data_IF_181271078884
#
_entry.id   IF_181271078884
#
_cell.length_a   1.000
_cell.length_b   1.000
_cell.length_c   1.000
_cell.angle_alpha   90.00
_cell.angle_beta   90.00
_cell.angle_gamma   90.00
#
_symmetry.space_group_name_H-M   'P 1'
#
loop_
_entity.id
_entity.type
_entity.pdbx_description
1 polymer ?
#
# COMPACT_ATOMS: atom_id res chain seq x y z
N UNK A 1 -13.71 -12.10 31.53
CA UNK A 1 -12.47 -12.12 31.71
C UNK A 1 -11.95 -11.92 30.73
N UNK A 2 -11.15 -10.45 30.35
CA UNK A 2 -10.32 -10.17 29.52
C UNK A 2 -9.55 -11.13 28.90
N UNK A 3 -9.67 -11.05 27.35
CA UNK A 3 -8.95 -11.86 26.77
C UNK A 3 -7.85 -11.32 26.87
N UNK A 4 -6.75 -11.79 26.94
CA UNK A 4 -5.42 -11.87 27.35
C UNK A 4 -4.95 -11.32 25.88
N UNK A 5 -4.29 -10.21 26.08
CA UNK A 5 -3.28 -9.40 25.20
C UNK A 5 -1.99 -10.71 24.57
N UNK A 6 -2.48 -11.96 23.64
CA UNK A 6 -1.29 -12.20 22.88
C UNK A 6 -0.31 -11.30 22.36
N UNK A 7 0.61 -11.11 22.84
CA UNK A 7 1.47 -9.96 22.43
C UNK A 7 2.73 -10.80 21.29
N UNK A 8 1.50 -9.96 19.93
CA UNK A 8 2.32 -10.36 18.80
C UNK A 8 4.09 -10.46 18.86
N UNK A 9 4.76 -11.41 18.28
CA UNK A 9 6.36 -11.93 18.24
C UNK A 9 6.37 -11.35 16.93
N UNK A 10 6.93 -9.94 17.21
CA UNK A 10 7.14 -8.87 15.87
C UNK A 10 8.44 -9.78 15.49
N UNK A 11 9.07 -9.41 14.02
CA UNK A 11 10.03 -9.89 13.01
C UNK A 11 11.14 -8.51 13.76
N UNK A 12 12.30 -9.39 14.05
CA UNK A 12 13.72 -8.59 14.08
C UNK A 12 13.78 -7.70 12.89
N UNK A 13 14.36 -6.14 13.44
CA UNK A 13 14.44 -5.37 12.20
C UNK A 13 16.31 -5.39 12.33
N UNK A 14 16.70 -5.82 11.02
CA UNK A 14 17.98 -5.71 10.59
C UNK A 14 18.37 -4.91 9.59
N UNK A 15 19.06 -3.57 10.18
CA UNK A 15 18.88 -2.36 8.73
C UNK A 15 20.40 -2.60 7.84
N UNK A 16 20.99 -3.60 8.54
CA UNK A 16 22.14 -3.57 8.08
C UNK A 16 22.20 -4.54 6.48
N UNK A 17 21.37 -5.91 6.43
CA UNK A 17 21.12 -6.48 5.82
C UNK A 17 20.16 -5.99 4.91
N UNK A 18 19.50 -5.27 5.31
CA UNK A 18 18.12 -4.81 4.37
C UNK A 18 19.06 -3.61 3.47
N UNK A 19 19.76 -2.67 3.52
CA UNK A 19 20.45 -1.78 3.14
C UNK A 19 21.46 -2.64 2.18
N UNK A 20 22.20 -3.32 2.17
CA UNK A 20 23.14 -4.32 1.83
C UNK A 20 22.18 -5.33 0.47
N UNK A 21 20.75 -5.62 0.69
CA UNK A 21 19.94 -6.71 -0.26
C UNK A 21 19.49 -5.31 -1.29
N UNK A 22 18.97 -4.48 -0.29
CA UNK A 22 18.76 -2.60 -1.46
C UNK A 22 20.26 -2.64 -2.69
N UNK A 23 21.30 -2.53 -2.20
CA UNK A 23 22.05 -1.93 -2.70
C UNK A 23 22.36 -3.55 -3.85
N UNK A 24 22.52 -4.05 -3.56
CA UNK A 24 22.60 -5.66 -4.53
C UNK A 24 21.52 -5.67 -5.42
N UNK A 25 20.27 -5.53 -5.41
CA UNK A 25 19.51 -4.90 -6.05
C UNK A 25 19.09 -3.78 -6.71
N UNK A 26 19.23 -3.26 -6.49
CA UNK A 26 18.78 -2.01 -6.86
C UNK A 26 19.83 -0.82 -7.35
N UNK A 27 20.86 -0.92 -6.78
CA UNK A 27 22.56 0.10 -6.92
C UNK A 27 22.79 0.55 -8.14
N UNK A 28 22.75 0.10 -9.14
CA UNK A 28 22.23 0.61 -11.02
C UNK A 28 20.68 1.15 -11.02
N UNK A 29 20.06 0.32 -10.46
CA UNK A 29 18.25 1.30 -10.61
C UNK A 29 18.18 2.36 -9.75
N UNK A 30 18.70 2.80 -8.97
CA UNK A 30 18.65 4.06 -8.04
C UNK A 30 18.54 5.19 -9.05
N UNK A 31 19.86 5.43 -9.85
CA UNK A 31 20.21 6.68 -10.09
C UNK A 31 19.43 6.51 -12.12
N UNK A 32 18.78 5.91 -12.49
CA UNK A 32 17.33 5.69 -13.08
C UNK A 32 16.63 6.49 -13.06
N UNK A 33 15.87 7.38 -14.34
CA UNK A 33 14.84 8.21 -14.25
C UNK A 33 13.87 7.66 -13.46
N UNK A 34 13.45 6.11 -13.04
CA UNK A 34 12.20 5.38 -12.50
C UNK A 34 11.78 4.76 -13.27
N UNK A 35 10.89 3.96 -13.12
CA UNK A 35 9.62 2.89 -14.17
C UNK A 35 10.92 2.17 -14.73
N UNK A 36 10.30 1.39 -16.04
CA UNK A 36 10.54 0.37 -16.66
C UNK A 36 12.15 0.75 -16.80
N UNK A 37 13.35 1.24 -16.88
CA UNK A 37 14.57 1.45 -16.97
C UNK A 37 14.92 0.94 -15.82
N UNK A 38 14.59 1.59 -14.73
CA UNK A 38 14.93 0.64 -13.39
C UNK A 38 14.98 -0.30 -13.36
N UNK A 39 13.52 -0.98 -13.78
CA UNK A 39 12.90 -2.45 -13.39
C UNK A 39 14.67 -3.40 -14.49
N UNK A 40 15.20 -2.65 -15.60
CA UNK A 40 15.58 -3.54 -15.99
C UNK A 40 17.11 -3.20 -16.01
N UNK A 41 17.28 -1.87 -15.00
CA UNK A 41 18.87 -1.96 -14.07
C UNK A 41 18.55 -2.89 -12.71
N UNK A 42 17.88 -3.73 -12.46
CA UNK A 42 18.41 -4.40 -11.49
C UNK A 42 18.93 -6.01 -11.21
N UNK A 43 19.94 -6.00 -10.46
CA UNK A 43 20.62 -6.78 -10.44
C UNK A 43 19.59 -8.34 -10.46
N UNK A 44 20.42 -9.57 -11.28
CA UNK A 44 19.50 -10.78 -11.67
C UNK A 44 18.96 -11.42 -10.72
N UNK A 45 20.54 -12.00 -9.54
CA UNK A 45 20.45 -13.04 -8.89
C UNK A 45 19.34 -12.58 -7.27
N UNK A 46 20.00 -11.22 -7.37
CA UNK A 46 18.61 -10.47 -6.02
C UNK A 46 17.55 -10.71 -6.37
N UNK A 47 17.23 -9.94 -7.47
CA UNK A 47 15.57 -10.31 -8.05
C UNK A 47 15.32 -11.52 -8.03
N UNK A 48 16.18 -12.85 -8.13
CA UNK A 48 15.73 -14.23 -8.39
C UNK A 48 15.12 -14.54 -6.72
N UNK A 49 16.56 -13.80 -5.78
CA UNK A 49 15.98 -14.59 -4.35
C UNK A 49 14.90 -13.37 -3.70
N UNK A 50 14.59 -12.55 -4.06
CA UNK A 50 13.46 -11.62 -3.99
C UNK A 50 12.10 -12.42 -4.19
N UNK A 51 12.15 -12.91 -5.80
CA UNK A 51 10.60 -13.49 -6.37
C UNK A 51 10.46 -14.64 -5.49
N UNK A 52 11.49 -15.75 -4.79
CA UNK A 52 11.50 -17.00 -4.40
C UNK A 52 11.27 -16.75 -2.72
N UNK A 53 11.86 -15.62 -1.91
CA UNK A 53 11.40 -14.93 -0.90
C UNK A 53 10.22 -14.81 -1.05
N UNK A 54 9.75 -13.93 -1.99
CA UNK A 54 7.89 -13.90 -1.75
C UNK A 54 6.79 -14.53 -2.11
N UNK A 55 7.56 -15.57 -3.17
CA UNK A 55 6.47 -16.47 -3.50
C UNK A 55 6.38 -17.59 -2.33
N UNK A 56 6.76 -18.24 -2.22
CA UNK A 56 6.98 -19.20 -1.24
C UNK A 56 6.10 -19.17 -0.05
N UNK A 57 5.44 -17.33 0.24
CA UNK A 57 4.18 -17.81 0.75
C UNK A 57 2.85 -18.14 0.14
N UNK A 58 2.84 -18.47 -1.01
CA UNK A 58 1.65 -18.37 -2.03
C UNK A 58 1.65 -19.29 -3.30
N UNK A 59 3.14 -19.80 -3.63
CA UNK A 59 2.77 -20.74 -4.46
C UNK A 59 2.39 -21.58 -4.16
N UNK A 60 1.83 -22.74 -4.50
CA UNK A 60 0.81 -24.43 -4.18
C UNK A 60 -0.16 -23.84 -3.03
N UNK A 61 -0.67 -22.82 -2.90
CA UNK A 61 -1.62 -22.98 -2.00
C UNK A 61 -2.72 -21.71 -2.55
N UNK A 62 -3.71 -22.40 -2.81
CA UNK A 62 -5.07 -22.54 -3.06
C UNK A 62 -6.35 -21.97 -1.85
N UNK A 63 -7.01 -21.10 -2.40
CA UNK A 63 -8.46 -20.99 -1.34
C UNK A 63 -9.03 -22.30 -0.95
N UNK A 64 -9.26 -23.24 -1.36
CA UNK A 64 -9.52 -24.47 -1.12
C UNK A 64 -8.51 -25.27 -0.11
N UNK A 65 -6.91 -25.08 0.12
CA UNK A 65 -6.76 -25.76 1.03
C UNK A 65 -5.91 -24.84 1.71
N UNK A 66 -6.29 -23.45 1.48
CA UNK A 66 -5.50 -22.46 2.89
C UNK A 66 -5.91 -23.15 4.14
N UNK A 67 -5.21 -22.91 5.37
CA UNK A 67 -5.23 -22.92 6.85
C UNK A 67 -5.09 -22.20 7.64
N UNK A 68 -5.58 -21.94 8.68
CA UNK A 68 -4.95 -20.59 9.71
C UNK A 68 -3.61 -20.62 9.68
N UNK A 69 -3.38 -21.64 9.68
CA UNK A 69 -1.16 -22.02 9.73
C UNK A 69 -0.45 -21.25 8.83
N UNK A 70 -1.15 -21.67 7.50
CA UNK A 70 -0.86 -20.87 6.10
C UNK A 70 -0.77 -19.35 6.77
N UNK A 71 -1.97 -18.89 7.00
CA UNK A 71 -2.39 -17.26 7.31
C UNK A 71 -0.64 -16.80 8.69
N UNK A 72 -1.08 -17.73 9.49
CA UNK A 72 -0.27 -17.14 10.90
C UNK A 72 1.46 -17.37 10.12
N UNK A 73 1.77 -18.44 9.36
CA UNK A 73 3.10 -18.36 8.63
C UNK A 73 3.23 -16.79 7.71
N UNK A 74 2.61 -16.26 6.85
CA UNK A 74 2.38 -15.42 6.50
C UNK A 74 2.55 -14.29 7.19
N UNK A 75 1.81 -14.18 8.20
CA UNK A 75 1.54 -13.30 9.61
C UNK A 75 3.53 -12.88 10.28
N UNK A 76 3.88 -13.83 10.30
CA UNK A 76 4.68 -14.01 11.34
C UNK A 76 6.26 -13.39 10.48
N UNK A 77 5.91 -13.44 8.98
CA UNK A 77 7.38 -12.98 7.88
C UNK A 77 6.46 -11.50 7.40
N UNK A 78 5.40 -10.76 7.83
CA UNK A 78 5.09 -9.77 6.89
C UNK A 78 5.48 -8.31 6.56
N UNK A 79 7.26 -8.68 7.35
CA UNK A 79 8.00 -7.03 7.02
C UNK A 79 9.21 -7.92 5.87
N UNK A 80 8.84 -9.10 5.91
CA UNK A 80 10.03 -9.52 5.01
C UNK A 80 9.47 -9.90 4.15
N UNK A 81 8.29 -10.26 3.71
CA UNK A 81 6.71 -10.66 2.82
C UNK A 81 6.38 -9.20 2.08
N UNK A 82 6.43 -7.92 2.62
CA UNK A 82 5.80 -6.46 2.20
C UNK A 82 7.21 -6.08 1.59
N UNK A 83 8.53 -6.60 2.39
CA UNK A 83 9.96 -5.22 1.66
C UNK A 83 10.11 -6.08 0.69
N UNK A 84 10.14 -7.51 0.11
CA UNK A 84 10.32 -8.09 -1.01
C UNK A 84 9.02 -7.84 -2.00
N UNK A 85 7.88 -7.56 -1.50
CA UNK A 85 6.65 -7.39 -2.58
C UNK A 85 6.95 -5.99 -3.07
N UNK A 86 7.58 -5.40 -2.45
CA UNK A 86 7.77 -3.99 -2.86
C UNK A 86 8.54 -3.14 -3.56
N UNK A 87 10.36 -4.35 -3.20
CA UNK A 87 11.11 -4.60 -4.31
C UNK A 87 11.07 -5.35 -5.24
N UNK A 88 9.98 -5.86 -5.84
CA UNK A 88 9.79 -6.08 -7.01
C UNK A 88 8.50 -5.02 -7.59
N UNK A 89 8.03 -4.70 -7.05
CA UNK A 89 6.53 -4.26 -7.80
C UNK A 89 6.22 -2.42 -7.25
N UNK A 90 7.50 -1.75 -7.01
CA UNK A 90 7.66 -0.48 -7.07
C UNK A 90 7.93 0.41 -7.89
N UNK A 91 8.88 -0.53 -9.11
CA UNK A 91 9.16 0.45 -10.42
C UNK A 91 7.77 0.05 -11.44
N UNK A 92 7.01 -0.88 -11.38
CA UNK A 92 5.87 -1.26 -11.96
C UNK A 92 5.02 -0.80 -11.85
N UNK A 93 4.54 -0.51 -10.55
CA UNK A 93 3.99 0.86 -9.75
C UNK A 93 4.07 2.49 -10.30
N UNK A 94 5.42 2.53 -10.65
CA UNK A 94 5.32 4.15 -10.72
C UNK A 94 5.56 4.39 -12.31
N UNK A 95 5.99 3.17 -13.18
CA UNK A 95 5.54 3.53 -14.41
C UNK A 95 3.77 3.06 -14.92
N UNK A 96 3.37 2.03 -13.97
CA UNK A 96 1.55 2.01 -14.42
C UNK A 96 0.30 2.33 -13.71
N UNK A 97 0.95 3.49 -12.51
CA UNK A 97 0.14 3.76 -11.82
C UNK A 97 0.67 5.46 -11.33
N UNK A 98 1.84 5.80 -10.54
CA UNK A 98 2.14 7.27 -10.86
C UNK A 98 3.13 7.18 -9.32
N UNK A 99 2.76 8.44 -8.40
CA UNK A 99 3.86 8.39 -7.40
C UNK A 99 3.32 8.29 -5.96
N UNK A 100 2.10 8.22 -6.50
CA UNK A 100 0.94 8.06 -5.11
C UNK A 100 0.15 6.36 -5.48
N UNK A 101 0.91 5.37 -4.14
CA UNK A 101 -0.04 4.12 -4.43
C UNK A 101 -1.13 3.88 -3.80
N UNK A 102 -2.22 4.56 -4.37
CA UNK A 102 -3.34 4.35 -3.33
C UNK A 102 -4.58 4.45 -4.74
N UNK A 103 -5.43 4.29 -4.08
CA UNK A 103 -7.32 4.27 -4.63
C UNK A 103 -7.50 5.94 -4.28
N UNK A 104 -8.54 6.04 -5.11
CA UNK A 104 -9.40 7.24 -5.09
C UNK A 104 -10.67 7.58 -5.73
N UNK A 105 -11.35 8.53 -5.28
CA UNK A 105 -12.75 8.41 -6.20
C UNK A 105 -12.50 9.12 -7.03
N UNK A 106 -13.03 8.68 -7.79
CA UNK A 106 -13.31 9.56 -9.35
C UNK A 106 -14.82 10.67 -9.66
N UNK A 107 -14.45 11.78 -9.43
CA UNK A 107 -15.67 12.55 -10.63
C UNK A 107 -15.53 12.23 -12.40
N UNK A 108 -16.58 12.74 -12.43
CA UNK A 108 -17.10 12.60 -13.82
C UNK A 108 -15.82 13.62 -14.72
N UNK A 109 -15.22 13.40 -15.61
CA UNK A 109 -13.82 14.10 -16.31
C UNK A 109 -12.71 14.45 -15.78
N UNK A 110 -12.89 13.85 -14.55
CA UNK A 110 -11.77 14.06 -13.87
C UNK A 110 -10.40 13.33 -13.91
N UNK A 111 -9.42 14.16 -14.25
CA UNK A 111 -8.44 13.18 -14.51
C UNK A 111 -7.82 12.55 -13.06
N UNK A 112 -6.58 11.64 -13.45
CA UNK A 112 -6.13 10.67 -12.39
C UNK A 112 -5.68 11.35 -11.48
N UNK A 113 -4.58 12.11 -11.75
CA UNK A 113 -4.05 12.80 -10.65
C UNK A 113 -4.32 13.87 -9.93
N UNK A 114 -5.81 14.29 -10.68
CA UNK A 114 -6.39 15.20 -9.57
C UNK A 114 -7.54 14.74 -8.80
N UNK A 115 -7.87 13.63 -9.43
CA UNK A 115 -8.45 12.81 -8.44
C UNK A 115 -7.64 11.91 -7.22
N UNK A 116 -6.71 11.66 -7.28
CA UNK A 116 -5.67 11.34 -6.36
C UNK A 116 -5.42 12.37 -5.50
N UNK A 117 -4.95 13.30 -6.00
CA UNK A 117 -4.06 14.55 -4.96
C UNK A 117 -5.65 14.80 -4.04
N UNK A 118 -7.03 15.35 -4.62
CA UNK A 118 -8.22 15.45 -4.21
C UNK A 118 -8.36 14.10 -3.10
N UNK A 119 -7.76 13.28 -3.12
CA UNK A 119 -8.34 12.37 -1.97
C UNK A 119 -7.59 12.38 -0.81
N UNK A 120 -5.72 12.82 -1.50
CA UNK A 120 -4.92 13.31 -0.37
C UNK A 120 -5.68 14.38 0.62
N UNK A 121 -6.07 15.69 -0.08
CA UNK A 121 -6.16 16.99 0.59
C UNK A 121 -7.37 16.68 1.12
N UNK A 122 -8.45 15.63 1.16
CA UNK A 122 -9.59 15.24 1.98
C UNK A 122 -9.08 14.52 3.23
N UNK A 123 -8.56 13.82 3.03
CA UNK A 123 -7.92 13.10 4.29
C UNK A 123 -7.04 14.02 5.01
N UNK A 124 -6.28 15.06 4.74
CA UNK A 124 -5.62 15.91 5.30
C UNK A 124 -6.42 16.75 5.92
N UNK A 125 -7.74 17.39 5.12
CA UNK A 125 -8.54 18.29 5.53
C UNK A 125 -9.25 17.37 6.99
N UNK A 126 -9.51 16.77 6.58
CA UNK A 126 -10.08 15.47 7.57
C UNK A 126 -9.80 15.42 9.00
N UNK A 127 -8.95 15.69 9.10
CA UNK A 127 -7.39 15.04 10.28
C UNK A 127 -7.45 16.64 10.53
N UNK A 128 -7.37 17.66 9.99
CA UNK A 128 -7.01 19.00 10.36
C UNK A 128 -5.42 19.35 10.44
N UNK A 129 -5.20 18.90 9.34
CA UNK A 129 -3.31 19.23 9.02
C UNK A 129 -3.07 20.52 8.66
N UNK A 130 -2.48 21.49 9.41
CA UNK A 130 -2.13 22.94 9.40
C UNK A 130 -0.68 23.47 8.88
N UNK A 131 -0.46 24.44 8.77
CA UNK A 131 1.01 25.39 8.47
C UNK A 131 1.58 25.04 9.57
N UNK A 132 2.88 24.14 9.72
CA UNK A 132 4.14 24.16 10.75
C UNK A 132 3.90 22.92 11.47
N UNK A 133 2.76 22.24 11.57
CA UNK A 133 2.35 21.21 12.29
C UNK A 133 3.41 19.84 12.04
N UNK A 134 4.33 19.19 12.76
CA UNK A 134 4.79 17.83 12.23
C UNK A 134 3.96 16.85 12.33
N UNK A 135 3.97 16.00 11.28
CA UNK A 135 3.15 15.13 10.34
C UNK A 135 3.72 13.70 10.65
N UNK A 136 3.51 12.62 11.13
CA UNK A 136 3.95 11.50 10.50
C UNK A 136 3.16 10.96 9.37
N UNK A 137 3.64 9.98 8.15
CA UNK A 137 2.77 9.65 7.21
C UNK A 137 3.56 8.11 7.40
N UNK A 138 2.68 7.21 7.46
CA UNK A 138 2.88 6.02 8.07
C UNK A 138 3.12 4.86 6.59
N UNK A 139 3.97 4.44 6.20
CA UNK A 139 3.58 3.64 4.93
C UNK A 139 4.31 4.58 3.66
N UNK A 140 4.40 5.48 3.80
CA UNK A 140 4.70 6.87 2.78
C UNK A 140 5.44 6.10 1.43
N UNK A 141 5.65 5.05 1.04
CA UNK A 141 6.04 5.09 -0.41
C UNK A 141 7.26 5.92 -0.72
N UNK A 142 6.95 5.80 -2.22
CA UNK A 142 7.61 6.82 -3.07
C UNK A 142 7.91 8.44 -2.19
N UNK A 143 6.90 8.50 -1.49
CA UNK A 143 6.62 9.99 -0.69
C UNK A 143 5.32 11.13 -1.63
N UNK A 144 4.86 10.02 -2.85
CA UNK A 144 3.83 11.04 -3.25
C UNK A 144 2.85 11.74 -2.78
N UNK A 145 1.89 11.31 -1.78
CA UNK A 145 0.94 11.63 -0.88
C UNK A 145 1.71 12.73 0.13
N UNK A 146 2.64 12.70 0.80
CA UNK A 146 3.76 13.16 1.27
C UNK A 146 4.06 14.51 0.81
N UNK A 147 4.29 14.80 -0.48
CA UNK A 147 4.63 15.65 -1.37
C UNK A 147 3.65 16.49 -1.67
N UNK A 148 2.53 16.04 -1.67
CA UNK A 148 1.17 16.98 -2.20
C UNK A 148 0.66 17.37 -1.33
N UNK A 149 0.52 16.58 0.21
CA UNK A 149 -0.34 17.25 1.29
C UNK A 149 0.60 18.25 1.81
N UNK A 150 2.03 17.92 1.74
CA UNK A 150 2.91 19.33 2.04
C UNK A 150 2.89 20.53 1.49
N UNK A 151 2.72 20.34 -0.28
CA UNK A 151 2.58 21.57 -0.68
C UNK A 151 0.66 22.13 -0.36
N UNK A 152 0.45 21.58 -0.28
CA UNK A 152 -1.20 21.88 0.15
C UNK A 152 -1.35 22.64 1.71
N UNK A 153 -0.52 22.37 2.67
CA UNK A 153 -0.89 22.69 3.73
C UNK A 153 0.36 23.29 4.38
N UNK A 154 1.38 23.53 3.73
CA UNK A 154 2.55 23.69 4.75
C UNK A 154 3.16 23.31 6.00
N UNK A 155 2.46 21.67 6.31
CA UNK A 155 3.36 20.86 7.30
C UNK A 155 4.36 20.38 7.12
N UNK A 156 4.97 20.04 7.85
CA UNK A 156 6.27 19.10 7.87
C UNK A 156 5.95 17.82 8.17
N UNK A 157 6.29 17.11 7.18
CA UNK A 157 5.94 15.67 7.11
C UNK A 157 7.07 14.84 7.27
N UNK A 158 7.31 13.76 8.13
CA UNK A 158 8.29 12.71 8.43
C UNK A 158 7.34 11.65 7.80
N UNK A 159 7.70 10.97 6.74
CA UNK A 159 7.28 9.63 5.59
C UNK A 159 8.22 8.47 6.68
N UNK A 160 7.48 7.52 7.41
CA UNK A 160 7.73 6.10 7.59
C UNK A 160 7.75 5.09 6.85
N UNK A 161 8.70 4.31 6.18
CA UNK A 161 8.79 3.35 5.33
C UNK A 161 9.76 2.30 5.77
N UNK A 162 9.47 1.11 5.21
CA UNK A 162 10.42 -0.56 5.52
C UNK A 162 11.16 -0.30 4.52
N UNK A 163 10.94 0.24 3.20
CA UNK A 163 11.67 0.08 2.00
C UNK A 163 12.69 0.72 1.82
N UNK A 164 13.88 0.64 1.78
CA UNK A 164 14.89 1.45 1.45
C UNK A 164 15.44 2.02 -0.14
N UNK A 165 14.78 1.63 -0.92
CA UNK A 165 15.01 1.79 -2.10
C UNK A 165 13.73 2.91 -2.22
N UNK A 166 12.28 2.74 -1.62
CA UNK A 166 11.19 3.70 -2.10
C UNK A 166 11.94 4.80 -0.77
N UNK A 167 12.12 4.94 0.25
CA UNK A 167 12.69 5.86 0.83
C UNK A 167 13.75 7.16 0.40
N UNK A 168 14.93 6.13 -0.54
CA UNK A 168 16.16 6.95 -1.30
C UNK A 168 15.20 7.43 -2.28
N UNK A 169 14.30 7.14 -2.96
CA UNK A 169 13.28 7.86 -4.24
C UNK A 169 12.65 8.77 -3.76
N UNK A 170 11.58 8.86 -2.39
CA UNK A 170 11.15 9.48 -1.97
C UNK A 170 11.72 11.07 -1.58
N UNK A 171 13.29 10.78 -1.11
CA UNK A 171 14.06 11.65 -0.67
C UNK A 171 14.77 12.12 -1.83
N UNK A 172 14.77 11.43 -2.81
CA UNK A 172 15.47 12.19 -4.13
C UNK A 172 14.25 13.54 -4.94
N UNK A 173 12.89 12.86 -4.95
CA UNK A 173 11.48 13.54 -5.55
C UNK A 173 11.25 14.51 -4.90
N UNK A 174 11.47 14.91 -3.31
CA UNK A 174 11.34 16.14 -2.56
C UNK A 174 12.33 16.66 -2.93
N UNK A 175 13.72 16.44 -3.13
CA UNK A 175 14.82 17.05 -3.66
C UNK A 175 14.62 17.75 -4.82
N UNK A 176 13.99 16.97 -6.12
CA UNK A 176 13.66 17.75 -7.26
C UNK A 176 12.76 18.70 -7.49
N UNK A 177 11.68 18.43 -6.22
CA UNK A 177 10.85 19.50 -6.07
C UNK A 177 10.92 20.56 -5.08
N UNK A 178 12.09 20.61 -4.84
CA UNK A 178 12.24 21.95 -3.70
C UNK A 178 12.35 21.61 -1.86
N UNK A 179 11.58 20.53 -1.84
CA UNK A 179 10.86 20.32 -0.64
C UNK A 179 11.85 19.47 0.14
N UNK A 180 13.00 19.53 0.20
CA UNK A 180 13.58 18.78 1.12
C UNK A 180 13.57 19.56 2.69
N UNK A 181 13.28 20.50 3.25
CA UNK A 181 13.46 21.39 3.90
C UNK A 181 11.73 21.07 4.75
N UNK A 182 10.88 20.51 4.21
CA UNK A 182 9.18 20.33 4.73
C UNK A 182 9.15 18.85 4.76
N UNK A 183 10.09 17.72 4.54
CA UNK A 183 9.82 16.45 3.72
C UNK A 183 11.02 15.91 4.76
N UNK A 184 11.34 14.83 5.14
CA UNK A 184 12.38 14.05 5.68
C UNK A 184 11.02 12.39 5.53
N UNK A 185 12.01 11.52 5.61
CA UNK A 185 11.29 9.89 5.06
C UNK A 185 12.78 9.06 5.77
N UNK A 186 12.09 8.27 6.63
CA UNK A 186 12.90 7.87 7.57
C UNK A 186 12.49 5.96 7.47
N UNK A 187 13.30 5.46 7.62
CA UNK A 187 13.69 3.54 7.28
C UNK A 187 12.64 2.83 8.91
N UNK A 188 11.79 2.19 8.53
CA UNK A 188 11.07 1.52 9.95
C UNK A 188 10.22 0.76 9.68
N UNK A 189 10.16 0.39 10.98
CA UNK A 189 8.72 -0.93 10.73
C UNK A 189 7.76 -0.12 11.50
N UNK A 190 6.47 -0.44 10.67
CA UNK A 190 5.49 0.82 11.94
C UNK A 190 4.82 0.13 13.20
N UNK A 191 5.12 -1.18 13.30
CA UNK A 191 5.15 -1.93 14.26
C UNK A 191 5.72 -1.80 15.49
N UNK A 192 7.29 -1.04 15.24
CA UNK A 192 8.25 -0.76 16.19
C UNK A 192 8.64 0.92 15.93
N UNK A 193 7.94 1.90 15.99
CA UNK A 193 8.40 3.10 15.56
C UNK A 193 9.30 3.76 16.59
N UNK A 194 10.80 4.08 16.25
CA UNK A 194 11.42 4.36 16.79
C UNK A 194 11.48 6.12 16.61
N UNK A 195 10.33 6.54 17.45
CA UNK A 195 10.27 7.89 17.79
C UNK A 195 9.85 7.92 18.76
N UNK A 196 9.98 9.15 19.82
CA UNK A 196 9.58 9.43 21.22
C UNK A 196 8.01 9.70 21.18
N UNK A 197 7.47 9.37 22.52
CA UNK A 197 5.81 9.68 22.71
C UNK A 197 5.89 11.07 22.58
N UNK A 198 4.68 10.96 21.86
CA UNK A 198 3.68 12.67 21.85
C UNK A 198 4.68 13.36 20.84
N UNK A 199 5.60 12.79 19.67
CA UNK A 199 6.00 13.71 18.81
C UNK A 199 5.32 14.70 17.83
N UNK A 200 4.08 14.25 17.36
CA UNK A 200 3.48 14.26 16.05
C UNK A 200 2.44 14.94 16.43
N UNK A 201 1.83 16.01 15.84
CA UNK A 201 0.49 16.85 16.02
C UNK A 201 -0.83 16.31 15.08
N UNK A 202 -0.20 15.26 13.90
CA UNK A 202 -1.62 14.74 13.17
C UNK A 202 -0.47 13.37 12.57
N UNK A 203 -1.31 12.28 12.48
CA UNK A 203 -0.67 11.06 11.88
C UNK A 203 -1.75 10.46 10.80
N UNK A 204 -1.25 10.32 9.23
CA UNK A 204 -1.87 9.75 8.33
C UNK A 204 -1.39 8.59 8.20
N UNK A 205 -2.51 7.62 7.35
CA UNK A 205 -1.86 6.09 7.16
C UNK A 205 -2.83 5.59 5.53
N UNK A 206 -2.13 5.96 4.75
CA UNK A 206 -2.84 5.95 3.30
C UNK A 206 -2.57 4.23 2.66
N UNK A 207 -3.42 3.26 2.68
CA UNK A 207 -3.81 2.03 2.24
C UNK A 207 -2.83 1.45 2.78
N UNK A 208 -1.57 1.68 4.12
CA UNK A 208 -0.58 1.08 4.39
C UNK A 208 -0.74 0.02 5.81
N UNK A 209 -1.29 -0.02 6.19
CA UNK A 209 -1.59 -0.32 7.81
C UNK A 209 -2.26 -1.70 7.27
N UNK A 210 -2.75 -2.11 5.92
CA UNK A 210 -3.20 -3.37 6.15
C UNK A 210 -2.12 -4.59 5.87
N UNK A 211 -0.70 -4.40 5.63
CA UNK A 211 0.33 -5.00 5.90
C UNK A 211 0.73 -5.57 7.20
N UNK A 212 0.59 -4.62 8.44
CA UNK A 212 0.53 -4.80 9.33
C UNK A 212 0.16 -6.46 9.77
N UNK A 213 0.73 -6.99 10.90
CA UNK A 213 0.17 -8.46 11.67
C UNK A 213 -0.88 -8.22 12.45
N UNK A 214 -1.11 -7.00 12.82
CA UNK A 214 -2.16 -6.60 13.47
C UNK A 214 -2.64 -5.10 13.35
N UNK A 215 -3.36 -5.40 13.20
CA UNK A 215 -4.05 -3.62 13.29
C UNK A 215 -4.31 -2.96 14.57
N UNK A 216 -4.53 -3.31 15.12
CA UNK A 216 -4.59 -3.13 16.69
C UNK A 216 -3.14 -2.41 17.53
N UNK A 217 -1.91 -3.38 17.19
CA UNK A 217 -0.53 -3.35 17.17
C UNK A 217 0.02 -1.79 16.53
N UNK A 218 -0.09 -1.73 15.42
CA UNK A 218 0.45 -0.23 14.33
C UNK A 218 -0.44 1.01 14.98
N UNK A 219 -1.87 0.78 15.24
CA UNK A 219 -2.40 2.04 15.91
C UNK A 219 -2.04 2.44 17.53
N UNK A 220 -1.31 1.13 17.64
CA UNK A 220 -1.16 1.45 19.53
C UNK A 220 0.32 2.17 19.24
N UNK A 221 1.14 2.05 18.39
CA UNK A 221 2.28 2.66 18.39
C UNK A 221 2.05 4.21 17.18
N UNK A 222 0.92 4.18 16.89
CA UNK A 222 0.65 5.94 16.20
C UNK A 222 0.12 6.18 17.54
N UNK A 223 -0.87 5.90 17.92
CA UNK A 223 -1.04 6.50 19.62
C UNK A 223 -0.35 6.68 20.23
N UNK A 224 0.99 6.30 20.84
CA UNK A 224 2.23 6.59 21.62
C UNK A 224 2.54 7.62 20.73
N UNK A 225 2.70 7.56 19.58
CA UNK A 225 3.84 9.02 18.96
C UNK A 225 3.12 10.07 19.01
N UNK A 226 1.63 10.10 18.82
CA UNK A 226 0.62 11.42 18.58
C UNK A 226 0.87 12.07 19.85
N UNK A 227 0.41 13.13 19.90
CA UNK A 227 0.41 14.18 21.36
C UNK A 227 -0.74 13.99 21.36
N UNK A 228 -1.13 14.03 22.85
CA UNK A 228 -2.79 14.44 23.18
C UNK A 228 -3.30 15.42 22.79
N UNK A 229 -4.86 15.09 22.50
CA UNK A 229 -5.23 15.73 21.19
C UNK A 229 -5.40 15.64 19.63
N UNK A 230 -3.71 15.15 19.26
CA UNK A 230 -3.15 15.10 18.29
C UNK A 230 -4.87 13.68 17.49
N UNK A 231 -4.88 14.15 15.78
CA UNK A 231 -5.75 13.28 15.35
C UNK A 231 -4.71 12.33 14.22
N UNK A 232 -5.23 11.46 14.18
CA UNK A 232 -4.88 10.07 13.15
C UNK A 232 -6.31 9.85 12.32
N UNK A 233 -5.72 9.83 10.87
CA UNK A 233 -6.45 9.06 10.22
C UNK A 233 -6.09 8.19 9.37
N UNK A 234 -7.09 7.43 8.40
CA UNK A 234 -6.32 6.47 7.52
C UNK A 234 -7.65 6.10 6.41
N UNK A 235 -6.96 5.95 5.45
CA UNK A 235 -8.08 4.90 4.72
C UNK A 235 -6.87 3.58 4.54
N UNK A 236 -7.67 2.39 5.04
CA UNK A 236 -7.41 0.93 5.55
C UNK A 236 -8.50 0.22 4.73
N UNK A 237 -7.70 -1.04 3.89
CA UNK A 237 -7.83 -2.07 2.91
C UNK A 237 -8.81 -2.82 4.26
N UNK A 238 -10.40 -3.21 4.24
CA UNK A 238 -10.98 -3.88 5.21
C UNK A 238 -11.87 -4.73 4.19
N UNK A 239 -12.44 -6.16 4.41
CA UNK A 239 -13.26 -6.95 4.37
C UNK A 239 -14.32 -6.48 4.79
N UNK A 240 -15.28 -6.68 3.73
CA UNK A 240 -16.63 -5.72 4.07
C UNK A 240 -17.62 -6.84 4.90
N UNK A 241 -18.45 -6.02 5.12
CA UNK A 241 -19.94 -7.11 6.48
C UNK A 241 -20.61 -8.07 4.74
N UNK A 242 -20.00 -8.33 4.34
CA UNK A 242 -20.39 -9.19 3.03
C UNK A 242 -19.60 -10.58 2.80
N UNK A 243 -18.59 -10.20 3.26
CA UNK A 243 -17.49 -11.60 3.46
C UNK A 243 -17.56 -12.06 4.28
N UNK A 244 -17.50 -13.49 3.42
CA UNK A 244 -17.76 -14.89 4.20
C UNK A 244 -16.71 -15.88 4.40
N UNK A 245 -15.60 -16.18 4.99
CA UNK A 245 -15.00 -16.78 5.02
C UNK A 245 -15.17 -18.26 5.08
N UNK A 246 -16.43 -18.60 4.59
CA UNK A 246 -16.80 -20.19 4.30
C UNK A 246 -16.87 -19.91 3.01
N UNK A 247 -17.29 -19.15 2.56
CA UNK A 247 -17.64 -18.96 0.86
C UNK A 247 -16.13 -19.41 -0.04
N UNK A 248 -15.83 -20.33 -0.92
CA UNK A 248 -14.92 -20.44 -1.47
C UNK A 248 -14.63 -19.37 -2.29
N UNK A 249 -15.46 -18.36 -3.10
CA UNK A 249 -15.19 -17.13 -4.32
C UNK A 249 -14.57 -16.57 -3.75
N UNK A 250 -15.46 -16.15 -2.16
CA UNK A 250 -14.69 -14.73 -1.41
C UNK A 250 -12.95 -15.26 -1.13
N UNK A 251 -13.07 -16.39 -0.38
CA UNK A 251 -11.57 -16.30 -0.08
C UNK A 251 -10.67 -16.40 -1.59
N UNK A 252 -10.74 -16.93 -2.43
CA UNK A 252 -10.56 -16.74 -3.46
C UNK A 252 -9.92 -15.64 -3.63
N UNK A 253 -10.81 -15.00 -4.06
CA UNK A 253 -10.82 -13.12 -4.26
C UNK A 253 -9.75 -12.32 -3.06
N UNK A 254 -10.11 -13.16 -1.75
CA UNK A 254 -9.35 -12.18 -0.72
C UNK A 254 -7.49 -12.71 -0.86
N UNK A 255 -8.31 -14.15 -1.54
CA UNK A 255 -6.54 -14.42 -1.59
C UNK A 255 -5.76 -14.11 -2.50
N UNK A 256 -6.48 -13.57 -4.09
CA UNK A 256 -6.09 -12.95 -5.03
C UNK A 256 -5.65 -11.43 -4.56
N UNK A 257 -6.36 -10.89 -3.95
CA UNK A 257 -6.04 -9.59 -3.15
C UNK A 257 -4.80 -9.95 -2.67
N UNK A 258 -4.65 -10.77 -1.66
CA UNK A 258 -3.27 -10.49 -0.64
C UNK A 258 -2.01 -10.90 -1.63
N UNK A 259 -2.38 -11.84 -2.55
CA UNK A 259 -0.94 -12.05 -3.11
C UNK A 259 -0.46 -11.06 -4.17
N UNK A 260 -1.54 -10.51 -5.09
CA UNK A 260 -0.88 -9.45 -5.95
C UNK A 260 -0.79 -8.16 -5.35
N UNK A 261 -1.08 -8.04 -3.90
CA UNK A 261 -0.76 -6.74 -3.10
C UNK A 261 0.07 -6.96 -1.90
N UNK A 262 0.83 -8.18 -1.90
CA UNK A 262 1.60 -8.59 -0.82
C UNK A 262 1.35 -8.18 1.05
N UNK A 263 -0.04 -8.07 0.76
CA UNK A 263 -0.94 -8.42 1.88
C UNK A 263 -0.70 -9.98 2.76
N UNK A 264 -0.20 -10.15 3.84
CA UNK A 264 0.17 -11.47 4.88
C UNK A 264 -1.18 -11.64 5.49
N UNK A 265 -2.32 -11.30 5.86
CA UNK A 265 -3.83 -11.14 6.05
C UNK A 265 -4.47 -9.88 6.13
N UNK A 266 -5.69 -9.87 5.13
CA UNK A 266 -6.83 -8.94 5.47
C UNK A 266 -7.89 -8.87 6.74
N UNK A 267 -8.12 -8.40 7.05
CA UNK A 267 -9.17 -8.52 8.20
C UNK A 267 -10.49 -7.69 7.55
N UNK A 268 -11.75 -7.97 8.70
CA UNK A 268 -13.18 -7.16 8.33
C UNK A 268 -13.40 -6.19 8.82
N UNK A 269 -13.98 -5.02 8.13
CA UNK A 269 -14.45 -3.40 8.84
C UNK A 269 -14.51 -3.53 10.16
N UNK A 270 -15.32 -4.53 10.38
CA UNK A 270 -15.77 -4.58 12.18
C UNK A 270 -14.13 -5.12 13.30
N UNK A 271 -13.52 -5.80 12.31
CA UNK A 271 -12.13 -6.01 13.24
C UNK A 271 -11.23 -4.88 13.50
N UNK A 272 -11.22 -4.14 11.95
CA UNK A 272 -10.52 -2.68 12.03
C UNK A 272 -10.91 -1.73 13.42
N UNK A 273 -12.37 -1.77 12.85
CA UNK A 273 -13.11 -0.39 13.96
C UNK A 273 -12.23 -0.61 15.53
N UNK A 274 -12.52 -2.10 15.67
CA UNK A 274 -12.42 -2.34 17.49
C UNK A 274 -11.00 -2.55 17.44
N UNK A 275 -10.21 -2.73 16.91
CA UNK A 275 -8.84 -2.37 16.74
C UNK A 275 -8.07 -0.97 16.88
N UNK A 276 -8.99 0.05 16.16
CA UNK A 276 -9.03 1.76 16.48
C UNK A 276 -9.12 2.02 17.54
N UNK A 277 -10.94 1.54 18.05
CA UNK A 277 -10.99 1.26 19.49
C UNK A 277 -9.75 1.29 20.88
N UNK A 278 -9.03 -0.41 20.69
CA UNK A 278 -8.69 -1.07 21.38
C UNK A 278 -7.42 0.01 21.67
N UNK A 279 -6.82 0.53 20.70
CA UNK A 279 -5.67 1.37 20.57
C UNK A 279 -6.24 2.31 21.28
N UNK A 280 -7.43 3.03 21.79
CA UNK A 280 -7.38 4.07 22.57
C UNK A 280 -7.82 5.40 21.96
N UNK A 281 -8.17 5.25 20.43
CA UNK A 281 -8.43 6.35 20.27
C UNK A 281 -10.28 6.67 20.56
N UNK A 282 -10.61 7.97 20.51
CA UNK A 282 -12.08 8.50 20.09
C UNK A 282 -12.25 8.56 18.66
N UNK A 283 -12.63 7.29 18.27
CA UNK A 283 -13.58 7.69 17.11
C UNK A 283 -14.05 8.98 16.57
N UNK A 284 -13.54 9.38 15.63
CA UNK A 284 -14.29 11.00 15.70
C UNK A 284 -15.89 10.84 14.23
N UNK A 285 -14.86 9.90 13.38
CA UNK A 285 -15.98 10.00 12.08
C UNK A 285 -15.42 8.32 11.21
N UNK A 286 -16.15 7.48 10.81
CA UNK A 286 -15.95 6.46 10.20
C UNK A 286 -16.56 6.32 8.69
N UNK A 287 -16.23 5.70 7.49
CA UNK A 287 -16.77 5.52 6.15
C UNK A 287 -16.38 4.90 5.36
N UNK A 288 -16.88 4.34 4.67
CA UNK A 288 -16.67 3.78 3.26
C UNK A 288 -16.77 4.64 2.11
N UNK A 289 -15.81 5.20 1.68
CA UNK A 289 -15.64 6.12 0.96
C UNK A 289 -15.80 5.49 -0.64
N UNK A 290 -15.97 4.09 -0.65
CA UNK A 290 -15.95 3.47 -1.86
C UNK A 290 -17.34 3.34 -2.29
N UNK A 291 -18.25 3.35 -1.04
CA UNK A 291 -20.07 3.26 -1.35
C UNK A 291 -20.80 4.81 -1.35
N UNK A 292 -19.80 5.48 -1.77
CA UNK A 292 -20.05 7.07 -2.38
C UNK A 292 -21.11 6.88 -3.24
N UNK A 293 -22.01 7.37 -4.02
CA UNK A 293 -22.79 7.53 -4.75
C UNK A 293 -22.23 7.74 -6.28
N UNK A 294 -20.75 7.80 -6.29
CA UNK A 294 -19.86 7.78 -7.33
C UNK A 294 -20.43 7.42 -8.99
N UNK A 295 -20.46 8.44 -9.86
CA UNK A 295 -20.80 7.44 -10.82
C UNK A 295 -20.07 6.71 -11.85
N UNK A 296 -18.84 6.94 -11.44
CA UNK A 296 -17.16 6.25 -11.39
C UNK A 296 -16.82 5.36 -10.71
N UNK A 297 -16.84 3.94 -10.64
CA UNK A 297 -16.28 3.50 -9.44
C UNK A 297 -14.71 3.29 -9.49
N UNK A 298 -14.23 3.68 -7.96
CA UNK A 298 -12.51 3.71 -7.41
C UNK A 298 -12.03 2.70 -8.74
N UNK A 299 -12.57 1.39 -9.07
CA UNK A 299 -11.75 0.34 -9.63
C UNK A 299 -11.56 0.92 -11.26
N UNK A 300 -11.90 1.78 -12.03
CA UNK A 300 -12.06 2.00 -12.89
C UNK A 300 -11.27 1.90 -14.23
N UNK A 301 -10.01 2.26 -13.47
CA UNK A 301 -8.79 2.02 -14.01
C UNK A 301 -7.77 0.55 -14.24
N UNK A 302 -8.66 -0.02 -13.38
CA UNK A 302 -8.03 -1.51 -13.43
C UNK A 302 -8.88 -2.53 -14.37
N UNK A 303 -10.12 -1.81 -14.07
CA UNK A 303 -11.28 -2.40 -14.55
C UNK A 303 -11.08 -3.87 -16.08
N UNK A 304 -10.21 -2.67 -16.95
CA UNK A 304 -9.81 -2.76 -18.48
C UNK A 304 -11.76 -2.71 -19.07
N UNK A 305 -12.51 -2.37 -18.87
CA UNK A 305 -13.82 -1.49 -18.89
C UNK A 305 -13.98 -0.10 -19.66
N UNK A 306 -14.01 -0.69 -21.13
CA UNK A 306 -14.33 0.98 -21.88
C UNK A 306 -16.03 1.96 -21.44
N UNK A 307 -16.83 1.06 -20.76
CA UNK A 307 -17.83 2.22 -20.45
C UNK A 307 -17.39 3.10 -19.45
N UNK A 308 -16.30 2.94 -18.41
CA UNK A 308 -15.78 3.74 -17.40
C UNK A 308 -14.72 5.10 -18.29
N UNK A 309 -15.18 4.99 -19.50
CA UNK A 309 -13.79 5.61 -19.85
C UNK A 309 -14.19 7.44 -19.32
N UNK A 310 -13.15 8.34 -19.89
CA UNK A 310 -13.79 9.55 -19.61
C UNK A 310 -13.43 10.85 -20.76
N UNK A 311 -12.31 9.83 -21.47
CA UNK A 311 -11.24 10.98 -22.61
C UNK A 311 -11.50 9.37 -23.38
N UNK A 312 -10.84 9.61 -25.02
CA UNK A 312 -10.12 8.93 -25.90
C UNK A 312 -8.68 8.45 -25.41
N UNK A 313 -8.17 9.35 -24.78
CA UNK A 313 -7.21 8.62 -24.27
C UNK A 313 -7.03 7.75 -23.38
N UNK A 314 -8.05 7.54 -22.25
CA UNK A 314 -8.22 6.29 -22.03
C UNK A 314 -8.13 4.99 -22.13
N UNK A 315 -7.88 5.19 -23.53
CA UNK A 315 -8.37 3.92 -24.52
C UNK A 315 -7.10 3.27 -24.10
N UNK A 316 -6.12 3.91 -23.82
CA UNK A 316 -4.44 2.87 -23.74
C UNK A 316 -4.53 2.07 -22.44
N UNK A 317 -4.71 2.98 -21.31
CA UNK A 317 -5.04 2.31 -20.13
C UNK A 317 -6.24 1.23 -19.97
N UNK A 318 -7.45 1.34 -20.79
CA UNK A 318 -8.47 0.24 -20.86
C UNK A 318 -7.75 -1.05 -21.75
N UNK A 319 -7.13 -0.85 -22.65
CA UNK A 319 -6.94 -1.43 -23.59
C UNK A 319 -5.61 -2.56 -22.84
N UNK A 320 -4.79 -1.77 -21.85
CA UNK A 320 -3.47 -2.06 -21.10
C UNK A 320 -4.42 -3.75 -20.09
N UNK A 321 -5.46 -3.39 -19.27
CA UNK A 321 -6.16 -3.49 -18.64
C UNK A 321 -7.32 -4.58 -18.78
N UNK A 322 -7.53 -5.10 -20.24
CA UNK A 322 -8.59 -5.80 -20.47
C UNK A 322 -7.63 -7.62 -20.57
N UNK A 323 -8.16 -8.51 -20.23
CA UNK A 323 -7.52 -9.86 -20.87
C UNK A 323 -6.65 -9.97 -21.84
N UNK A 324 -6.90 -9.46 -22.83
CA UNK A 324 -6.17 -9.34 -24.05
C UNK A 324 -4.71 -8.51 -24.13
N UNK A 325 -5.19 -7.35 -23.33
CA UNK A 325 -3.94 -5.86 -23.67
C UNK A 325 -2.75 -6.83 -22.38
N UNK A 326 -3.42 -7.62 -21.38
CA UNK A 326 -2.67 -7.99 -20.32
C UNK A 326 -1.87 -9.07 -21.00
N UNK A 327 -2.42 -10.38 -21.28
CA UNK A 327 -1.76 -11.67 -22.18
C UNK A 327 -0.58 -10.96 -23.28
N UNK A 328 -0.92 -9.81 -23.89
CA UNK A 328 0.22 -9.58 -24.91
C UNK A 328 1.41 -8.84 -23.71
N UNK A 329 1.42 -8.44 -23.24
CA UNK A 329 2.52 -7.92 -21.52
C UNK A 329 2.78 -9.06 -21.36
N UNK A 330 2.18 -10.17 -20.98
CA UNK A 330 3.01 -11.17 -20.43
C UNK A 330 3.71 -11.83 -21.42
N UNK A 331 3.16 -12.10 -22.70
CA UNK A 331 3.77 -13.03 -23.65
C UNK A 331 5.29 -11.99 -23.80
N UNK A 332 5.12 -10.86 -23.87
CA UNK A 332 6.55 -10.01 -24.52
C UNK A 332 7.00 -10.03 -23.26
N UNK A 333 7.06 -9.91 -22.16
CA UNK A 333 7.67 -10.34 -20.79
C UNK A 333 8.84 -11.44 -20.65
N UNK A 334 7.60 -12.33 -21.24
CA UNK A 334 8.02 -14.03 -20.87
C UNK A 334 9.06 -13.91 -21.97
N UNK A 335 8.82 -13.41 -23.23
CA UNK A 335 9.85 -13.47 -24.15
C UNK A 335 11.28 -12.65 -24.14
N UNK A 336 11.22 -11.13 -23.24
CA UNK A 336 12.46 -10.66 -22.81
C UNK A 336 12.90 -11.48 -21.79
N UNK A 337 12.69 -11.91 -20.77
CA UNK A 337 12.76 -13.22 -19.80
C UNK A 337 14.11 -13.62 -20.42
N UNK A 338 13.31 -14.56 -21.35
CA UNK A 338 13.94 -15.98 -22.49
C UNK A 338 14.80 -15.35 -23.28
N UNK A 339 15.16 -14.42 -23.61
CA UNK A 339 16.62 -13.58 -24.35
C UNK A 339 17.05 -13.45 -23.78
N UNK A 340 17.00 -12.80 -21.98
CA UNK A 340 17.70 -12.51 -20.76
C UNK A 340 18.00 -11.15 -20.93
N UNK A 341 16.68 -10.18 -21.64
CA UNK A 341 16.97 -8.79 -21.71
C UNK A 341 15.92 -7.98 -20.25
N UNK A 342 14.94 -9.11 -19.71
CA UNK A 342 14.09 -8.55 -18.27
C UNK A 342 14.93 -10.09 -17.29
N UNK A 343 15.04 -9.43 -16.53
CA UNK A 343 15.25 -10.19 -15.18
C UNK A 343 14.04 -11.51 -14.82
N UNK A 344 14.79 -12.77 -14.56
CA UNK A 344 14.12 -13.56 -14.32
C UNK A 344 12.99 -13.79 -13.21
N UNK A 345 11.47 -13.98 -13.15
CA UNK A 345 10.56 -13.32 -12.49
C UNK A 345 9.92 -12.21 -12.63
N UNK A 346 10.32 -11.13 -13.20
CA UNK A 346 9.20 -10.45 -13.75
C UNK A 346 8.08 -10.89 -14.34
N UNK A 347 8.01 -11.71 -15.24
CA UNK A 347 6.58 -12.13 -15.61
C UNK A 347 5.92 -12.87 -14.39
N UNK A 348 6.68 -13.61 -13.80
CA UNK A 348 5.33 -14.10 -12.47
C UNK A 348 5.14 -12.88 -11.59
N UNK A 349 6.12 -11.88 -11.13
CA UNK A 349 5.58 -10.72 -10.71
C UNK A 349 4.33 -10.30 -11.47
N UNK A 350 4.35 -9.47 -12.81
CA UNK A 350 3.32 -9.15 -13.09
C UNK A 350 1.97 -9.95 -13.66
N UNK A 351 2.53 -10.97 -13.59
CA UNK A 351 1.17 -11.69 -13.56
C UNK A 351 0.30 -12.03 -11.95
N UNK A 352 1.18 -12.10 -11.13
CA UNK A 352 0.51 -11.50 -9.56
C UNK A 352 0.03 -10.26 -9.58
N UNK A 353 0.57 -9.36 -10.11
CA UNK A 353 -0.26 -7.91 -10.02
C UNK A 353 -1.79 -8.23 -10.46
N UNK A 354 -1.54 -8.64 -12.13
CA UNK A 354 -2.66 -8.90 -12.52
C UNK A 354 -4.01 -9.72 -11.83
N UNK A 355 -3.47 -10.65 -11.54
CA UNK A 355 -4.35 -11.39 -10.23
C UNK A 355 -4.89 -10.90 -9.16
N UNK A 356 -4.34 -9.87 -8.90
CA UNK A 356 -4.00 -8.46 -7.64
C UNK A 356 -5.91 -7.52 -8.19
N UNK A 357 -4.98 -7.70 -9.43
CA UNK A 357 -6.15 -6.19 -10.13
C UNK A 357 -7.77 -7.31 -10.34
N UNK A 358 -7.45 -8.27 -10.76
CA UNK A 358 -9.09 -9.06 -10.90
C UNK A 358 -9.70 -9.33 -9.88
N UNK A 359 -8.84 -9.66 -8.75
CA UNK A 359 -9.18 -9.93 -7.40
C UNK A 359 -9.94 -8.35 -6.67
N UNK A 360 -9.59 -6.70 -6.83
CA UNK A 360 -9.62 -6.00 -6.71
C UNK A 360 -10.96 -5.80 -7.14
N UNK A 361 -10.64 -5.93 -8.46
CA UNK A 361 -12.16 -5.65 -9.32
C UNK A 361 -13.49 -6.73 -8.97
N UNK A 362 -12.98 -7.79 -9.00
CA UNK A 362 -14.42 -8.85 -8.29
C UNK A 362 -14.77 -8.48 -6.77
N UNK A 363 -13.82 -8.29 -5.84
CA UNK A 363 -13.71 -7.71 -4.62
C UNK A 363 -14.74 -6.23 -4.48
N UNK A 364 -14.92 -5.64 -5.54
CA UNK A 364 -15.42 -4.30 -5.29
C UNK A 364 -17.23 -4.52 -5.88
N UNK A 365 -16.79 -5.58 -7.27
CA UNK A 365 -18.13 -5.56 -7.90
C UNK A 365 -19.21 -6.05 -6.83
N UNK A 366 -18.62 -7.05 -5.89
CA UNK A 366 -19.23 -8.03 -5.31
C UNK A 366 -19.66 -7.33 -3.64
N UNK A 367 -18.83 -6.59 -3.78
CA UNK A 367 -19.41 -5.44 -2.15
C UNK A 367 -18.23 -6.25 -0.97
N UNK A 368 -17.33 -7.22 -1.26
CA UNK A 368 -16.56 -7.94 -0.62
C UNK A 368 -15.18 -7.31 0.10
N UNK A 369 -15.52 -6.32 -0.63
CA UNK A 369 -13.77 -5.50 -0.47
C UNK A 369 -13.72 -3.86 -0.47
N UNK A 370 -13.15 -3.10 0.35
CA UNK A 370 -12.72 -1.59 -0.11
C UNK A 370 -11.29 -1.20 0.43
N UNK A 371 -11.08 -0.33 -0.54
CA UNK A 371 -9.42 -0.23 -0.64
C UNK A 371 -9.29 1.03 0.78
N UNK A 372 -10.60 1.87 0.67
CA UNK A 372 -10.34 3.27 1.34
C UNK A 372 -11.78 3.67 2.21
N UNK A 373 -11.39 2.64 3.30
CA UNK A 373 -12.45 3.03 4.31
C UNK A 373 -11.73 3.96 5.57
N UNK A 374 -12.26 4.90 5.34
CA UNK A 374 -11.82 6.02 6.34
C UNK A 374 -12.17 6.03 7.73
N UNK A 375 -11.51 5.92 8.52
CA UNK A 375 -11.36 6.31 9.82
C UNK A 375 -10.70 7.59 10.14
N UNK A 376 -11.24 8.38 11.17
CA UNK A 376 -10.65 9.36 11.89
C UNK A 376 -10.84 9.42 13.30
N UNK A 377 -9.87 9.86 14.22
CA UNK A 377 -9.34 9.38 15.76
C UNK A 377 -9.05 10.19 16.27
N UNK A 378 -9.38 10.79 17.42
CA UNK A 378 -8.18 11.30 18.29
C UNK A 378 -7.95 10.58 19.88
N UNK A 379 -6.16 10.93 19.66
CA UNK A 379 -6.23 10.91 21.08
C UNK A 379 -6.46 11.71 21.94
N UNK A 380 -7.08 11.11 23.24
CA UNK A 380 -7.90 11.70 24.45
C UNK A 380 -6.47 13.21 24.65
N UNK A 381 -7.31 14.29 25.08
CA UNK A 381 -5.87 15.20 25.63
C UNK A 381 -5.41 15.14 26.81
N UNK A 382 -6.26 14.15 28.08
CA UNK A 382 -5.60 14.14 29.15
C UNK A 382 -4.69 12.85 29.63
#
# INVERSE_FOLDING_TARGET
>A
MAPTKTKVILEKEDHERDAAFMKALHGKSTEAAGGFAAMLAKDKEAKKIAVEEYFKHFDNKSAETETEADREARTREYATLTRHYYNLATDLYEYGWGQSFHFCRYSIGEPFYQAIARHEHYLAMKIGIQAGMKVLDVGCGVGGPAREIAKFTDAHITGLNNNDYQIERATRYAAKEGLSNQLKFVKGDFMQMSFPDESFDAVYAIEATVHAPKLEGVYSEIYRVLKPGGVFGVYEWLMTDNYDNNNLEHRDIRLAIEEGNGISNMVTISEGLEAFKAAGFELLHHEDLAKRPDPIPWYWGIAGETKYMQSYWDLFTVLRMTHAGRRVVHVFTGFLETIGLAPKGTKKTADSLAKGADGLVAGAKKDLFTPMYLMVGRKPAN
#
